data_IF_440473055105
#
_entry.id   IF_440473055105
#
_cell.length_a   1.000
_cell.length_b   1.000
_cell.length_c   1.000
_cell.angle_alpha   90.00
_cell.angle_beta   90.00
_cell.angle_gamma   90.00
#
_symmetry.space_group_name_H-M   'P 1'
#
loop_
_entity.id
_entity.type
_entity.pdbx_description
1 polymer ?
#
# COMPACT_ATOMS: atom_id res chain seq x y z
N UNK A 1 14.76 48.59 15.36
CA UNK A 1 15.84 47.23 15.58
C UNK A 1 15.43 46.69 16.65
N UNK A 2 15.84 46.84 18.16
CA UNK A 2 16.13 46.02 19.24
C UNK A 2 14.35 45.41 19.16
N UNK A 3 13.49 46.69 19.47
CA UNK A 3 11.86 46.06 19.02
C UNK A 3 11.78 45.58 18.35
N UNK A 4 11.85 45.86 16.99
CA UNK A 4 11.28 44.58 15.86
C UNK A 4 11.99 43.55 16.13
N UNK A 5 13.17 43.31 15.99
CA UNK A 5 13.71 41.94 16.48
C UNK A 5 12.85 40.93 17.65
N UNK A 6 12.97 41.81 18.81
CA UNK A 6 11.81 40.95 19.91
C UNK A 6 10.67 40.91 19.56
N UNK A 7 9.55 41.51 18.35
CA UNK A 7 8.83 41.53 17.95
C UNK A 7 8.25 40.27 17.02
N UNK A 8 9.80 39.76 16.06
CA UNK A 8 10.08 38.74 15.45
C UNK A 8 9.96 37.89 16.33
N UNK A 9 10.79 37.69 17.10
CA UNK A 9 11.17 36.40 18.04
C UNK A 9 9.89 36.01 19.04
N UNK A 10 8.89 37.14 19.46
CA UNK A 10 7.79 37.25 20.31
C UNK A 10 6.56 36.40 18.88
N UNK A 11 6.53 36.41 18.03
CA UNK A 11 5.77 36.07 16.76
C UNK A 11 6.09 34.55 16.43
N UNK A 12 7.62 34.27 16.42
CA UNK A 12 7.77 32.75 16.48
C UNK A 12 7.89 31.83 17.29
N UNK A 13 7.54 32.42 18.80
CA UNK A 13 7.39 31.96 20.34
C UNK A 13 6.26 31.78 20.51
N UNK A 14 5.22 32.39 19.81
CA UNK A 14 3.43 32.20 19.90
C UNK A 14 3.19 31.40 18.88
N UNK A 15 3.99 31.31 17.34
CA UNK A 15 3.95 30.35 16.75
C UNK A 15 4.38 28.94 16.47
N UNK A 16 5.44 28.86 17.67
CA UNK A 16 6.15 27.73 18.52
C UNK A 16 4.84 27.27 19.63
N UNK A 17 4.28 28.19 20.22
CA UNK A 17 3.56 27.68 21.27
C UNK A 17 2.47 27.07 20.71
N UNK A 18 1.78 27.67 19.64
CA UNK A 18 0.28 27.19 19.51
C UNK A 18 0.42 25.82 18.41
N UNK A 19 1.64 25.86 18.25
CA UNK A 19 2.01 24.50 17.46
C UNK A 19 2.43 23.21 18.63
N UNK A 20 2.80 23.43 19.46
CA UNK A 20 2.99 22.85 20.73
C UNK A 20 1.65 22.16 21.34
N UNK A 21 1.05 23.45 21.52
CA UNK A 21 -0.59 23.21 22.13
C UNK A 21 -1.53 22.66 21.07
N UNK A 22 -1.11 22.24 20.17
CA UNK A 22 -2.21 21.49 18.73
C UNK A 22 -2.26 20.34 19.62
N UNK A 23 -3.36 19.42 19.62
CA UNK A 23 -3.84 18.55 20.02
C UNK A 23 -3.51 17.26 18.72
N UNK A 24 -3.11 16.06 18.91
CA UNK A 24 -2.74 15.30 18.14
C UNK A 24 -3.79 14.90 16.76
N UNK A 25 -4.99 15.03 17.28
CA UNK A 25 -6.08 14.98 16.11
C UNK A 25 -6.39 16.19 15.18
N UNK A 26 -5.63 17.49 16.06
CA UNK A 26 -5.83 18.53 15.03
C UNK A 26 -4.14 18.72 14.36
N UNK A 27 -3.79 17.84 14.01
CA UNK A 27 -2.40 17.92 13.58
C UNK A 27 -2.43 17.63 12.02
N UNK A 28 -3.25 18.26 11.11
CA UNK A 28 -3.52 17.44 10.21
C UNK A 28 -2.09 17.91 8.66
N UNK A 29 -1.47 17.28 8.12
CA UNK A 29 -0.31 17.75 7.21
C UNK A 29 -0.71 18.97 6.46
N UNK A 30 -1.72 19.38 6.14
CA UNK A 30 -2.11 20.85 5.58
C UNK A 30 -1.82 21.63 6.61
N UNK A 31 -2.64 21.82 7.71
CA UNK A 31 -2.19 22.57 8.81
C UNK A 31 -0.96 22.69 9.66
N UNK A 32 0.15 21.86 9.36
CA UNK A 32 1.14 22.04 9.87
C UNK A 32 2.17 22.67 8.34
N UNK A 33 1.60 22.17 7.29
CA UNK A 33 2.26 23.16 6.09
C UNK A 33 1.84 24.45 5.90
N UNK A 34 0.91 25.11 6.48
CA UNK A 34 0.38 26.32 6.83
C UNK A 34 1.06 27.04 7.97
N UNK A 35 1.43 26.30 9.15
CA UNK A 35 1.95 26.81 9.92
C UNK A 35 3.40 26.80 9.68
N UNK A 36 3.92 26.04 9.01
CA UNK A 36 5.47 25.83 8.69
C UNK A 36 5.82 27.41 7.67
N UNK A 37 4.87 27.50 6.87
CA UNK A 37 4.80 28.40 5.82
C UNK A 37 5.03 29.98 6.79
N UNK A 38 3.67 30.13 7.44
CA UNK A 38 3.76 31.08 8.47
C UNK A 38 5.01 31.18 8.88
N UNK A 39 5.85 30.34 9.59
CA UNK A 39 7.18 30.31 9.81
C UNK A 39 7.69 30.74 8.96
N UNK A 40 8.43 30.45 8.03
CA UNK A 40 8.91 30.67 6.91
C UNK A 40 8.89 32.37 6.36
N UNK A 41 7.46 32.92 6.73
CA UNK A 41 7.35 33.92 5.82
C UNK A 41 7.92 34.88 7.30
N UNK A 42 7.21 34.64 8.26
CA UNK A 42 8.08 35.68 9.29
C UNK A 42 9.46 35.42 9.65
N UNK A 43 9.94 34.40 9.31
CA UNK A 43 11.96 34.22 9.00
C UNK A 43 12.56 34.97 7.69
N UNK A 44 11.59 35.11 6.80
CA UNK A 44 11.73 36.31 5.82
C UNK A 44 11.75 37.60 6.01
N UNK A 45 10.94 37.76 7.22
CA UNK A 45 11.14 39.21 7.31
C UNK A 45 12.30 39.13 8.25
N UNK A 46 13.01 38.31 9.09
CA UNK A 46 13.83 38.81 9.73
C UNK A 46 15.23 38.74 8.60
N UNK A 47 15.19 37.81 7.79
CA UNK A 47 16.53 38.22 7.33
C UNK A 47 16.83 39.42 6.26
N UNK A 48 15.24 39.94 5.81
CA UNK A 48 15.48 41.58 5.45
C UNK A 48 15.92 42.48 6.48
N UNK A 49 15.46 42.46 7.53
CA UNK A 49 16.07 42.73 8.97
C UNK A 49 17.58 42.71 9.04
N UNK A 50 17.95 41.76 8.94
CA UNK A 50 19.15 41.17 8.86
C UNK A 50 20.09 42.03 7.46
N UNK A 51 19.54 42.19 6.81
CA UNK A 51 20.73 42.72 5.63
C UNK A 51 20.24 44.52 5.75
N UNK A 52 19.42 44.97 6.94
CA UNK A 52 19.21 46.60 7.42
C UNK A 52 20.26 46.78 7.99
N UNK A 53 20.32 45.41 8.82
CA UNK A 53 21.30 45.93 10.03
C UNK A 53 22.75 45.28 9.99
N UNK A 54 22.96 44.70 9.10
CA UNK A 54 24.53 44.20 8.41
C UNK A 54 25.18 45.76 7.31
N UNK A 55 23.84 46.50 6.68
CA UNK A 55 24.21 47.81 6.31
C UNK A 55 24.74 48.65 7.07
N UNK A 56 24.00 48.82 7.96
CA UNK A 56 24.29 49.43 9.34
C UNK A 56 25.33 49.69 10.28
N UNK A 57 26.08 48.04 10.40
CA UNK A 57 26.73 47.41 10.60
C UNK A 57 28.49 48.11 9.92
N UNK A 58 28.21 48.07 8.84
CA UNK A 58 28.99 48.61 7.69
C UNK A 58 29.54 49.78 7.81
N UNK A 59 28.29 50.89 8.08
CA UNK A 59 28.44 52.16 8.09
C UNK A 59 28.75 52.70 9.42
N UNK A 60 29.10 51.57 10.20
CA UNK A 60 29.91 52.06 11.70
C UNK A 60 28.87 52.98 13.01
N UNK A 61 27.46 52.64 12.32
CA UNK A 61 26.78 53.63 13.41
C UNK A 61 25.83 53.02 14.28
N UNK A 62 26.93 51.78 14.71
CA UNK A 62 26.41 50.74 16.28
C UNK A 62 27.18 50.44 16.90
N UNK A 63 26.84 51.04 18.02
CA UNK A 63 27.66 50.73 19.49
C UNK A 63 28.12 49.09 19.39
N UNK A 64 29.05 48.58 20.31
CA UNK A 64 29.55 47.32 20.59
C UNK A 64 29.01 46.69 20.99
N UNK A 65 28.34 47.23 21.81
CA UNK A 65 27.07 46.51 23.42
C UNK A 65 26.40 46.09 22.38
N UNK A 66 25.76 47.16 21.47
CA UNK A 66 24.29 46.73 20.82
C UNK A 66 24.53 45.48 19.82
N UNK A 67 25.32 45.87 19.29
CA UNK A 67 26.01 44.52 18.47
C UNK A 67 25.90 43.09 18.81
N UNK A 68 26.69 43.24 20.06
CA UNK A 68 26.17 41.63 20.97
C UNK A 68 24.71 41.29 21.30
N UNK A 69 23.69 42.34 22.14
CA UNK A 69 22.41 42.03 21.82
C UNK A 69 21.85 41.69 20.98
N UNK A 70 21.99 42.22 19.67
CA UNK A 70 21.50 42.25 18.16
C UNK A 70 21.68 40.23 17.81
N UNK A 71 22.98 40.37 18.42
CA UNK A 71 23.73 38.73 17.92
C UNK A 71 22.98 37.89 18.71
N UNK A 72 22.99 37.97 20.43
CA UNK A 72 22.08 37.11 21.21
C UNK A 72 20.59 36.78 20.58
N UNK A 73 20.06 37.90 20.02
CA UNK A 73 18.31 37.61 19.60
C UNK A 73 18.66 36.91 18.39
N UNK A 74 19.41 37.06 17.36
CA UNK A 74 19.42 36.45 16.09
C UNK A 74 19.63 35.03 16.48
N UNK A 75 20.89 34.31 17.31
CA UNK A 75 20.56 33.11 17.50
C UNK A 75 19.82 32.31 17.87
N UNK A 76 18.79 32.69 18.73
CA UNK A 76 17.59 32.97 19.41
C UNK A 76 16.55 32.49 18.53
N UNK A 77 16.51 33.31 17.73
CA UNK A 77 15.30 33.49 16.32
C UNK A 77 16.19 32.27 15.31
N UNK A 78 16.84 32.06 15.42
CA UNK A 78 17.70 30.97 14.22
C UNK A 78 17.34 29.52 14.85
N UNK A 79 17.52 29.44 16.49
CA UNK A 79 17.33 28.62 17.14
C UNK A 79 15.86 27.89 17.12
N UNK A 80 15.08 29.20 17.19
CA UNK A 80 13.37 29.19 17.14
C UNK A 80 12.91 28.21 16.52
N UNK A 81 13.50 28.88 15.10
CA UNK A 81 13.09 28.17 13.22
C UNK A 81 13.30 27.18 13.49
N UNK A 82 15.13 26.88 13.76
CA UNK A 82 14.94 25.10 13.44
C UNK A 82 14.14 24.17 14.44
N UNK A 83 14.15 24.67 15.16
CA UNK A 83 13.28 23.81 16.54
C UNK A 83 11.64 23.70 15.81
N UNK A 84 11.07 24.97 15.20
CA UNK A 84 9.92 24.93 14.60
C UNK A 84 10.54 23.36 13.37
N UNK A 85 11.25 23.87 12.42
CA UNK A 85 11.25 22.99 10.94
C UNK A 85 11.47 21.83 11.43
N UNK A 86 12.65 21.26 12.55
CA UNK A 86 12.60 19.99 13.17
C UNK A 86 11.40 19.47 13.71
N UNK A 87 10.15 19.94 14.55
CA UNK A 87 9.26 19.49 15.26
C UNK A 87 8.35 19.19 13.75
N UNK A 88 8.29 19.76 12.65
CA UNK A 88 7.30 19.92 11.48
C UNK A 88 8.17 18.80 10.84
N UNK A 89 9.51 18.47 10.25
CA UNK A 89 10.13 17.39 9.92
C UNK A 89 9.52 16.03 10.94
N UNK A 90 9.99 15.61 11.69
CA UNK A 90 9.85 14.73 12.66
C UNK A 90 8.20 14.41 12.83
N UNK A 91 7.50 15.09 12.63
CA UNK A 91 6.03 14.26 12.01
C UNK A 91 5.77 14.33 10.43
N UNK A 92 6.69 13.95 9.53
CA UNK A 92 6.81 13.74 7.97
C UNK A 92 7.25 12.61 8.44
N UNK A 93 7.55 11.77 9.22
CA UNK A 93 8.26 10.56 9.08
C UNK A 93 7.06 9.85 9.44
N UNK A 94 6.85 8.81 8.84
CA UNK A 94 5.76 8.06 8.91
C UNK A 94 5.82 7.36 10.84
N UNK A 95 5.18 7.57 11.88
CA UNK A 95 5.41 7.13 12.83
C UNK A 95 4.91 5.65 13.40
N UNK A 96 5.44 4.90 12.74
CA UNK A 96 5.99 3.46 13.30
C UNK A 96 6.24 3.59 14.81
N UNK A 97 5.06 3.44 15.91
CA UNK A 97 5.17 2.95 17.34
C UNK A 97 3.82 2.75 18.13
N UNK A 98 4.18 1.05 17.62
CA UNK A 98 3.17 0.91 18.31
C UNK A 98 2.28 1.40 20.13
N UNK A 99 0.93 1.65 20.27
CA UNK A 99 0.37 1.42 21.28
C UNK A 99 -0.92 1.01 20.98
N UNK A 100 -2.11 0.05 21.72
CA UNK A 100 -3.17 0.38 22.13
C UNK A 100 -3.66 1.36 22.55
N UNK A 101 -5.00 2.16 22.48
CA UNK A 101 -6.14 1.30 22.43
C UNK A 101 -7.19 1.93 21.33
N UNK A 102 -8.18 1.55 20.76
CA UNK A 102 -9.64 1.50 20.88
C UNK A 102 -10.15 2.06 20.30
N UNK A 103 -11.79 1.47 19.68
CA UNK A 103 -12.52 2.03 19.36
C UNK A 103 -12.76 3.23 18.15
N UNK A 104 -13.11 3.43 17.00
CA UNK A 104 -14.34 2.36 16.33
C UNK A 104 -15.37 3.87 15.75
N UNK A 105 -15.20 4.24 14.47
CA UNK A 105 -16.15 4.70 14.32
C UNK A 105 -16.16 4.59 13.17
N UNK A 106 -17.48 4.13 12.27
CA UNK A 106 -17.13 3.70 10.71
C UNK A 106 -17.87 5.50 9.99
N UNK A 107 -17.19 6.10 9.28
CA UNK A 107 -17.78 6.56 8.22
C UNK A 107 -16.79 6.77 7.00
N UNK A 108 -17.76 7.43 5.83
CA UNK A 108 -16.90 7.87 4.57
C UNK A 108 -16.23 6.78 3.72
N UNK A 109 -17.39 6.24 3.02
CA UNK A 109 -16.60 5.39 1.44
C UNK A 109 -16.77 6.27 0.16
N UNK A 110 -16.29 7.54 0.63
CA UNK A 110 -15.64 8.28 -0.99
C UNK A 110 -14.52 8.92 -0.41
N UNK A 111 -13.71 8.43 0.68
CA UNK A 111 -12.08 9.20 0.59
C UNK A 111 -11.07 8.61 -0.31
N UNK A 112 -10.13 8.93 -1.44
CA UNK A 112 -9.27 8.18 -1.82
C UNK A 112 -9.09 7.36 -0.72
N UNK A 113 -9.00 5.99 -1.87
CA UNK A 113 -8.51 4.80 -1.59
C UNK A 113 -6.62 4.92 -1.49
N UNK A 114 -5.94 5.49 -0.28
CA UNK A 114 -4.57 5.24 0.17
C UNK A 114 -4.56 3.96 0.22
N UNK A 115 -3.42 3.79 -0.30
CA UNK A 115 -2.69 2.34 1.08
C UNK A 115 -2.65 2.14 2.24
N UNK A 116 -3.87 1.35 2.64
CA UNK A 116 -3.48 1.35 3.99
C UNK A 116 -3.42 0.16 4.81
N UNK A 117 -2.60 -0.21 5.28
CA UNK A 117 -1.95 -1.39 5.97
C UNK A 117 -3.15 -2.67 6.68
N UNK A 118 -3.99 -1.93 7.50
CA UNK A 118 -4.80 -2.43 8.00
C UNK A 118 -5.68 -3.67 6.76
N UNK A 119 -5.94 -2.96 6.02
CA UNK A 119 -7.00 -3.65 4.95
C UNK A 119 -6.02 -4.52 4.35
N UNK A 120 -4.75 -3.95 3.83
CA UNK A 120 -3.79 -4.71 3.63
C UNK A 120 -3.45 -6.58 4.17
N UNK A 121 -3.50 -5.92 6.00
CA UNK A 121 -3.27 -7.28 6.54
C UNK A 121 -4.86 -8.04 6.82
N UNK A 122 -5.92 -7.39 6.57
CA UNK A 122 -6.56 -8.16 7.05
C UNK A 122 -7.18 -9.36 5.22
N UNK A 123 -6.69 -8.43 4.46
CA UNK A 123 -7.44 -9.13 3.19
C UNK A 123 -6.26 -9.85 2.30
N UNK A 124 -5.09 -9.40 2.72
CA UNK A 124 -4.33 -10.51 2.36
C UNK A 124 -3.97 -11.83 3.15
N UNK A 125 -3.94 -13.19 2.65
CA UNK A 125 -3.31 -14.02 3.72
C UNK A 125 -1.62 -14.26 3.51
N UNK A 126 -1.14 -14.70 4.33
CA UNK A 126 -0.07 -14.96 4.42
C UNK A 126 0.36 -16.03 3.64
N UNK A 127 0.90 -16.44 2.88
CA UNK A 127 1.49 -17.49 2.11
C UNK A 127 1.75 -18.56 2.93
N UNK A 128 1.57 -20.00 2.88
CA UNK A 128 1.79 -21.22 3.74
C UNK A 128 1.96 -22.46 2.64
N UNK A 129 2.63 -21.80 1.11
CA UNK A 129 2.82 -23.02 0.24
C UNK A 129 2.01 -24.14 -0.34
N UNK A 130 0.51 -23.46 -0.05
CA UNK A 130 -0.21 -23.97 -0.18
C UNK A 130 -1.04 -23.40 -1.64
N UNK A 131 -1.22 -24.27 -2.92
CA UNK A 131 -1.99 -23.74 -3.71
C UNK A 131 -3.39 -22.83 -3.44
N UNK A 132 -3.93 -23.06 -2.83
CA UNK A 132 -5.53 -22.09 -2.23
C UNK A 132 -5.18 -21.31 -2.10
N UNK A 133 -4.35 -21.16 -0.79
CA UNK A 133 -3.38 -19.93 -0.21
C UNK A 133 -3.27 -18.62 -1.20
N UNK A 134 -2.15 -19.62 -1.83
CA UNK A 134 -1.67 -18.84 -2.78
C UNK A 134 -2.42 -18.13 -3.93
N UNK A 135 -3.36 -18.71 -4.62
CA UNK A 135 -4.72 -18.18 -5.17
C UNK A 135 -5.58 -17.28 -4.38
N UNK A 136 -5.71 -17.39 -3.31
CA UNK A 136 -6.32 -16.17 -2.59
C UNK A 136 -5.87 -14.99 -2.29
N UNK A 137 -4.21 -15.11 -2.24
CA UNK A 137 -3.28 -14.24 -2.26
C UNK A 137 -3.17 -13.09 -3.25
N UNK A 138 -3.00 -14.08 -4.36
CA UNK A 138 -3.34 -13.49 -6.08
C UNK A 138 -4.51 -12.34 -6.52
N UNK A 139 -5.49 -13.17 -5.84
CA UNK A 139 -7.12 -12.52 -5.95
C UNK A 139 -7.20 -11.06 -4.80
N UNK A 140 -6.23 -11.43 -4.14
CA UNK A 140 -6.84 -10.74 -2.92
C UNK A 140 -6.08 -9.04 -3.64
N UNK A 141 -4.62 -9.34 -3.85
CA UNK A 141 -3.94 -8.61 -4.65
C UNK A 141 -4.45 -7.87 -5.65
N UNK A 142 -4.71 -8.36 -6.36
CA UNK A 142 -5.80 -8.25 -7.78
C UNK A 142 -7.17 -6.92 -7.66
N UNK A 143 -8.01 -7.59 -6.18
CA UNK A 143 -9.02 -6.77 -6.09
C UNK A 143 -8.47 -5.45 -5.29
N UNK A 144 -7.25 -5.55 -4.44
CA UNK A 144 -6.91 -4.43 -3.23
C UNK A 144 -6.37 -3.26 -4.23
N UNK A 145 -5.35 -4.03 -5.35
CA UNK A 145 -5.05 -3.07 -6.63
C UNK A 145 -6.20 -2.38 -7.11
N UNK A 146 -7.19 -3.19 -7.62
CA UNK A 146 -8.33 -2.42 -8.30
C UNK A 146 -8.79 -1.23 -7.57
N UNK A 147 -8.98 -1.08 -6.10
CA UNK A 147 -9.25 -0.22 -5.30
C UNK A 147 -8.15 1.10 -5.11
N UNK A 148 -7.32 0.64 -5.44
CA UNK A 148 -6.23 1.74 -5.47
C UNK A 148 -5.63 2.76 -6.62
N UNK A 149 -6.05 4.19 -6.31
CA UNK A 149 -5.93 5.16 -7.73
C UNK A 149 -4.60 5.36 -8.04
N UNK A 150 -3.68 5.64 -7.18
CA UNK A 150 -2.48 6.30 -7.53
C UNK A 150 -1.18 4.98 -7.05
N UNK A 151 -0.31 5.09 -8.74
CA UNK A 151 0.95 4.33 -8.55
C UNK A 151 2.00 3.82 -7.65
N UNK A 152 1.60 5.36 -6.77
CA UNK A 152 2.45 5.57 -5.49
C UNK A 152 2.22 3.98 -4.51
N UNK A 153 0.42 4.35 -4.42
CA UNK A 153 0.13 3.20 -3.65
C UNK A 153 0.11 1.76 -3.81
N UNK A 154 -0.15 1.52 -5.42
CA UNK A 154 0.35 0.28 -5.52
C UNK A 154 1.89 -0.51 -5.66
N UNK A 155 2.80 0.63 -5.32
CA UNK A 155 4.25 0.14 -5.54
C UNK A 155 4.30 -0.15 -3.92
N UNK A 156 3.46 0.42 -3.10
CA UNK A 156 3.36 0.58 -1.66
C UNK A 156 3.20 -1.30 -1.75
N UNK A 157 1.89 -1.59 -1.92
CA UNK A 157 1.56 -2.41 -2.46
C UNK A 157 2.18 -4.09 -2.62
N UNK A 158 2.82 -3.73 -3.41
CA UNK A 158 4.21 -4.59 -4.18
C UNK A 158 4.88 -4.73 -2.91
N UNK A 159 5.53 -3.59 -2.40
CA UNK A 159 6.61 -3.80 -1.43
C UNK A 159 5.98 -4.59 0.13
N UNK A 160 4.94 -4.24 0.31
CA UNK A 160 4.07 -4.75 1.70
C UNK A 160 4.06 -6.33 1.32
N UNK A 161 3.29 -6.78 0.26
CA UNK A 161 3.38 -8.47 -0.55
C UNK A 161 4.57 -8.81 -0.06
N UNK A 162 5.99 -8.36 -0.56
CA UNK A 162 7.24 -9.06 -0.95
C UNK A 162 7.77 -9.24 0.10
N UNK A 163 7.71 -8.31 1.25
CA UNK A 163 8.39 -8.14 2.84
C UNK A 163 7.90 -9.38 3.38
N UNK A 164 5.93 -9.20 3.42
CA UNK A 164 5.38 -9.77 4.70
C UNK A 164 4.17 -11.00 4.77
N UNK A 165 4.00 -10.94 3.27
CA UNK A 165 3.27 -11.91 2.75
C UNK A 165 3.60 -13.09 1.75
N UNK A 166 4.61 -13.00 1.35
CA UNK A 166 5.21 -13.87 0.42
C UNK A 166 6.31 -14.99 1.44
N UNK A 167 6.11 -16.14 0.96
CA UNK A 167 6.63 -17.67 1.87
C UNK A 167 8.50 -17.15 2.05
N UNK A 168 9.11 -17.65 2.57
CA UNK A 168 10.70 -17.80 2.54
C UNK A 168 11.08 -18.40 0.72
N UNK A 169 10.22 -19.72 0.61
CA UNK A 169 10.24 -20.07 -1.04
C UNK A 169 10.01 -19.34 -1.86
N UNK A 170 9.03 -18.50 -2.13
CA UNK A 170 8.35 -17.39 -2.89
C UNK A 170 9.56 -16.77 -3.11
N UNK A 171 9.85 -15.95 -1.81
CA UNK A 171 11.14 -14.67 -1.93
C UNK A 171 12.27 -14.73 -2.51
N UNK A 172 12.43 -16.33 -2.75
CA UNK A 172 13.71 -16.69 -3.57
C UNK A 172 13.12 -17.49 -5.50
N UNK A 173 11.68 -17.33 -5.20
CA UNK A 173 11.58 -17.32 -6.67
C UNK A 173 11.60 -16.40 -7.44
N UNK A 174 10.91 -15.98 -7.01
CA UNK A 174 10.00 -14.04 -7.35
C UNK A 174 11.36 -12.98 -7.67
N UNK A 175 11.35 -12.41 -7.94
CA UNK A 175 12.33 -10.78 -7.99
C UNK A 175 11.87 -10.25 -6.61
N UNK A 176 13.08 -9.38 -6.66
CA UNK A 176 13.05 -8.58 -5.56
C UNK A 176 12.36 -7.52 -5.78
N UNK A 177 12.37 -6.45 -7.01
CA UNK A 177 10.78 -5.52 -7.22
C UNK A 177 10.37 -5.78 -8.80
N UNK A 178 9.41 -4.95 -8.41
CA UNK A 178 8.47 -4.89 -9.53
C UNK A 178 8.03 -3.76 -10.43
N UNK A 179 7.93 -3.46 -11.13
CA UNK A 179 7.55 -1.87 -11.85
C UNK A 179 6.28 -1.90 -11.84
N UNK A 180 5.23 -2.75 -12.18
CA UNK A 180 3.86 -2.86 -11.88
C UNK A 180 3.22 -4.32 -11.07
N UNK A 181 1.91 -3.96 -10.31
CA UNK A 181 1.04 -5.34 -9.87
C UNK A 181 0.85 -6.48 -10.94
N UNK A 182 0.65 -5.78 -12.28
CA UNK A 182 0.44 -6.64 -13.11
C UNK A 182 1.88 -7.91 -13.81
N UNK A 183 2.91 -7.32 -13.26
CA UNK A 183 4.27 -7.94 -13.89
C UNK A 183 4.52 -9.04 -12.55
N UNK A 184 3.98 -8.27 -11.27
CA UNK A 184 4.06 -9.45 -10.00
C UNK A 184 3.05 -10.51 -10.09
N UNK A 185 1.67 -10.48 -10.49
CA UNK A 185 0.78 -11.01 -10.49
C UNK A 185 1.27 -11.84 -11.63
N UNK A 186 1.44 -11.89 -12.71
CA UNK A 186 2.08 -12.36 -13.76
C UNK A 186 2.96 -13.70 -13.31
N UNK A 187 4.23 -13.18 -12.42
CA UNK A 187 5.33 -13.81 -12.54
C UNK A 187 4.63 -14.92 -11.25
N UNK A 188 3.83 -14.42 -10.13
CA UNK A 188 3.30 -15.37 -9.24
C UNK A 188 2.15 -16.59 -9.39
N UNK A 189 1.43 -15.85 -11.14
CA UNK A 189 0.72 -16.99 -11.25
C UNK A 189 1.51 -18.22 -12.42
N UNK A 190 2.43 -17.80 -12.88
CA UNK A 190 3.43 -18.52 -13.48
C UNK A 190 4.71 -19.19 -12.30
N UNK A 191 5.22 -18.71 -11.47
CA UNK A 191 6.08 -19.52 -10.83
C UNK A 191 6.06 -19.99 -9.25
N UNK A 192 4.68 -19.76 -8.75
CA UNK A 192 4.23 -19.90 -7.90
C UNK A 192 3.17 -21.24 -7.61
N UNK A 193 2.29 -20.85 -8.87
CA UNK A 193 1.15 -21.86 -9.57
C UNK A 193 1.39 -23.01 -9.82
N UNK A 194 1.72 -24.49 -9.83
CA UNK A 194 2.06 -25.28 -10.31
C UNK A 194 1.23 -25.58 -12.15
N UNK A 195 1.88 -25.48 -13.09
CA UNK A 195 1.02 -25.70 -14.07
C UNK A 195 0.61 -27.35 -14.24
N UNK A 196 -0.30 -27.72 -14.05
CA UNK A 196 -1.36 -28.45 -14.77
C UNK A 196 -1.19 -28.79 -15.82
N UNK A 197 -0.37 -29.90 -15.97
CA UNK A 197 -0.55 -30.70 -17.60
C UNK A 197 -1.79 -31.25 -18.51
N UNK A 198 -2.01 -30.60 -18.98
CA UNK A 198 -3.30 -31.00 -19.97
C UNK A 198 -2.53 -32.93 -20.55
N UNK A 199 -1.79 -33.43 -20.16
CA UNK A 199 -1.60 -34.68 -20.37
C UNK A 199 -1.48 -35.62 -19.07
N UNK A 200 -1.51 -34.80 -18.09
CA UNK A 200 -1.42 -35.43 -16.71
C UNK A 200 -2.68 -35.28 -16.18
N UNK A 201 -3.33 -34.13 -16.45
CA UNK A 201 -5.08 -34.29 -16.39
C UNK A 201 -5.37 -34.90 -16.93
N UNK A 202 -5.29 -35.34 -18.70
CA UNK A 202 -6.17 -36.39 -19.39
C UNK A 202 -6.05 -37.50 -18.95
N UNK A 203 -4.74 -38.19 -18.43
CA UNK A 203 -4.51 -39.24 -17.77
C UNK A 203 -5.13 -39.60 -16.46
N UNK A 204 -5.20 -39.10 -15.68
CA UNK A 204 -6.00 -38.68 -14.55
C UNK A 204 -7.54 -38.86 -15.07
N UNK A 205 -7.92 -38.26 -15.57
CA UNK A 205 -9.12 -38.45 -16.13
C UNK A 205 -10.11 -40.08 -16.54
N UNK A 206 -8.78 -40.08 -17.61
CA UNK A 206 -9.10 -41.92 -18.33
C UNK A 206 -8.89 -42.55 -17.13
N UNK A 207 -8.01 -42.63 -15.86
CA UNK A 207 -7.85 -43.21 -15.00
C UNK A 207 -8.92 -43.12 -13.62
N UNK A 208 -9.22 -41.98 -13.85
CA UNK A 208 -10.55 -41.69 -12.46
C UNK A 208 -11.86 -42.90 -12.34
N UNK A 209 -11.97 -43.65 -11.54
CA UNK A 209 -13.19 -44.66 -10.90
C UNK A 209 -13.84 -44.02 -10.13
N UNK A 210 -14.82 -44.20 -10.28
CA UNK A 210 -16.53 -43.94 -9.15
C UNK A 210 -15.52 -44.53 -7.71
N UNK A 211 -15.25 -45.98 -8.16
CA UNK A 211 -14.95 -47.17 -6.59
C UNK A 211 -16.05 -47.04 -6.09
N UNK A 212 -15.36 -46.77 -4.30
CA UNK A 212 -16.11 -46.18 -3.30
C UNK A 212 -17.25 -44.75 -2.98
N UNK A 213 -17.20 -44.30 -3.77
CA UNK A 213 -17.53 -42.44 -3.59
C UNK A 213 -18.81 -42.57 -4.38
N UNK A 214 -19.48 -41.85 -3.27
CA UNK A 214 -20.78 -41.44 -3.85
C UNK A 214 -20.78 -41.02 -5.41
N UNK A 215 -22.28 -40.44 -5.61
CA UNK A 215 -22.02 -40.63 -7.55
C UNK A 215 -22.02 -39.03 -7.31
N UNK A 216 -22.35 -38.07 -6.39
CA UNK A 216 -22.27 -36.35 -5.91
C UNK A 216 -20.99 -36.03 -5.93
N UNK A 217 -19.95 -36.96 -5.06
CA UNK A 217 -18.54 -37.07 -4.42
C UNK A 217 -17.37 -36.80 -6.39
N UNK A 218 -17.88 -38.31 -6.88
CA UNK A 218 -17.37 -38.68 -8.49
C UNK A 218 -17.77 -37.73 -9.38
N UNK A 219 -19.05 -37.10 -9.20
CA UNK A 219 -19.12 -35.80 -10.50
C UNK A 219 -18.84 -34.85 -10.15
N UNK A 220 -18.30 -33.98 -9.08
CA UNK A 220 -17.60 -33.10 -8.26
C UNK A 220 -16.51 -33.13 -9.17
N UNK A 221 -15.63 -34.16 -8.46
CA UNK A 221 -14.19 -34.44 -9.10
C UNK A 221 -13.75 -34.99 -10.55
N UNK A 222 -14.66 -35.08 -11.14
CA UNK A 222 -14.61 -35.40 -12.94
C UNK A 222 -14.91 -33.88 -13.18
N UNK A 223 -16.42 -33.10 -12.78
CA UNK A 223 -16.13 -31.66 -12.75
C UNK A 223 -14.88 -30.69 -12.73
N UNK A 224 -14.17 -30.87 -11.94
CA UNK A 224 -13.33 -29.94 -11.78
C UNK A 224 -11.93 -30.72 -12.40
N UNK A 225 -12.18 -31.51 -12.77
CA UNK A 225 -10.96 -32.22 -13.80
C UNK A 225 -10.84 -31.63 -15.08
N UNK A 226 -12.21 -31.99 -15.64
CA UNK A 226 -12.94 -31.24 -17.24
C UNK A 226 -12.78 -29.87 -17.23
N UNK A 227 -12.95 -29.22 -15.84
CA UNK A 227 -12.57 -27.50 -16.05
C UNK A 227 -10.69 -27.37 -16.03
N UNK A 228 -10.07 -28.13 -14.94
CA UNK A 228 -8.82 -27.56 -15.07
C UNK A 228 -8.16 -28.92 -16.55
N UNK A 229 -8.57 -29.06 -17.25
CA UNK A 229 -8.24 -30.30 -18.39
C UNK A 229 -8.69 -28.67 -19.38
N UNK A 230 -10.07 -27.78 -19.54
CA UNK A 230 -10.04 -26.99 -20.40
C UNK A 230 -9.41 -25.56 -20.00
N UNK A 231 -9.05 -25.14 -18.80
CA UNK A 231 -8.02 -24.26 -18.70
C UNK A 231 -6.50 -24.64 -19.30
N UNK A 232 -6.30 -25.44 -19.00
CA UNK A 232 -4.63 -26.21 -19.00
C UNK A 232 -4.61 -26.17 -20.52
N UNK A 233 -5.71 -26.42 -21.67
CA UNK A 233 -5.86 -26.95 -22.92
C UNK A 233 -6.01 -25.17 -23.70
N UNK A 234 -6.42 -24.81 -22.90
CA UNK A 234 -6.92 -23.07 -23.15
C UNK A 234 -5.31 -22.51 -23.58
N UNK A 235 -4.16 -22.76 -22.95
CA UNK A 235 -3.11 -21.81 -22.88
C UNK A 235 -3.23 -20.66 -22.86
N UNK A 236 -4.00 -20.36 -21.80
CA UNK A 236 -4.24 -18.69 -21.47
C UNK A 236 -4.67 -18.02 -22.43
N UNK A 237 -5.41 -18.94 -23.39
CA UNK A 237 -6.30 -18.14 -24.58
C UNK A 237 -7.50 -17.89 -24.20
N UNK A 238 -8.68 -17.12 -23.90
CA UNK A 238 -9.67 -16.94 -23.44
C UNK A 238 -10.69 -17.33 -24.80
N UNK A 239 -10.32 -17.05 -25.63
CA UNK A 239 -11.07 -17.41 -27.16
C UNK A 239 -11.18 -18.79 -27.25
N UNK A 240 -10.07 -19.64 -26.60
CA UNK A 240 -9.88 -21.25 -26.77
C UNK A 240 -10.76 -21.86 -25.77
N UNK A 241 -10.47 -21.17 -24.67
CA UNK A 241 -11.62 -21.69 -23.38
C UNK A 241 -13.20 -21.41 -23.52
N UNK A 242 -13.18 -20.98 -24.82
CA UNK A 242 -15.03 -20.64 -24.90
C UNK A 242 -15.44 -21.56 -25.71
N UNK A 243 -14.34 -22.24 -26.85
CA UNK A 243 -14.63 -23.65 -27.13
C UNK A 243 -14.26 -24.82 -26.88
N UNK A 244 -13.30 -24.96 -25.80
CA UNK A 244 -13.15 -26.13 -25.46
C UNK A 244 -14.14 -26.43 -24.09
N UNK A 245 -14.57 -25.44 -23.10
CA UNK A 245 -15.36 -25.48 -22.41
C UNK A 245 -17.02 -26.28 -23.03
N UNK A 246 -17.35 -26.16 -23.61
CA UNK A 246 -18.48 -26.79 -24.20
C UNK A 246 -17.95 -28.28 -24.58
N UNK A 247 -16.86 -28.33 -25.53
CA UNK A 247 -16.54 -29.39 -25.63
C UNK A 247 -16.52 -30.74 -24.76
N UNK A 248 -15.55 -30.15 -23.68
CA UNK A 248 -15.11 -30.79 -22.12
C UNK A 248 -16.53 -31.37 -21.35
N UNK A 249 -17.58 -30.41 -21.55
CA UNK A 249 -18.65 -30.55 -20.63
C UNK A 249 -19.43 -31.81 -21.52
N UNK A 250 -19.49 -31.72 -22.86
CA UNK A 250 -19.89 -32.67 -23.27
C UNK A 250 -19.58 -33.97 -23.28
N UNK A 251 -18.09 -33.95 -23.44
CA UNK A 251 -17.47 -35.29 -22.83
C UNK A 251 -17.58 -35.75 -21.64
N UNK A 252 -17.82 -34.56 -20.79
CA UNK A 252 -18.33 -35.02 -18.83
C UNK A 252 -19.57 -35.72 -18.88
N UNK A 253 -20.70 -35.09 -19.50
CA UNK A 253 -22.14 -35.83 -19.75
C UNK A 253 -21.64 -37.21 -20.50
N UNK A 254 -21.35 -37.53 -21.64
CA UNK A 254 -20.59 -38.97 -21.49
C UNK A 254 -20.55 -40.21 -20.59
N UNK A 255 -19.58 -39.72 -19.80
CA UNK A 255 -18.53 -40.29 -18.50
C UNK A 255 -19.77 -40.42 -17.74
N UNK A 256 -20.25 -39.21 -17.05
CA UNK A 256 -21.60 -39.23 -15.59
C UNK A 256 -22.35 -40.37 -16.13
N UNK A 257 -22.65 -40.93 -14.96
CA UNK A 257 -24.27 -41.68 -14.77
C UNK A 257 -25.44 -41.16 -14.96
N UNK A 258 -26.41 -41.65 -15.58
CA UNK A 258 -27.25 -41.21 -16.22
C UNK A 258 -28.40 -40.77 -14.89
N UNK A 259 -28.34 -40.91 -13.97
CA UNK A 259 -28.61 -40.56 -12.34
C UNK A 259 -28.68 -38.97 -11.93
N UNK A 260 -27.48 -39.25 -12.52
CA UNK A 260 -26.44 -37.70 -12.32
C UNK A 260 -26.97 -36.39 -13.49
N UNK A 261 -27.23 -36.94 -14.84
CA UNK A 261 -27.82 -36.06 -15.67
C UNK A 261 -30.14 -35.73 -15.74
N UNK A 262 -29.85 -34.54 -15.05
CA UNK A 262 -31.53 -34.11 -15.55
C UNK A 262 -31.52 -33.29 -16.83
N UNK A 263 -32.18 -33.63 -17.62
CA UNK A 263 -32.35 -32.32 -18.85
C UNK A 263 -30.63 -31.96 -19.15
N UNK A 264 -30.18 -32.60 -19.71
CA UNK A 264 -28.83 -31.92 -20.22
C UNK A 264 -27.93 -31.17 -19.22
N UNK A 265 -28.38 -30.83 -18.25
CA UNK A 265 -27.46 -30.29 -16.78
C UNK A 265 -27.31 -31.12 -15.88
N UNK A 266 -25.85 -30.74 -15.39
CA UNK A 266 -25.71 -31.38 -14.20
C UNK A 266 -26.22 -30.96 -13.27
N UNK A 267 -26.15 -31.51 -12.39
CA UNK A 267 -27.11 -31.23 -10.61
C UNK A 267 -25.88 -30.81 -10.09
#
# INVERSE_FOLDING_TARGET
MALELNDIYEKLRKLKENLFKLSLERRTPERLKEKLNEATIIYNDYSVLLVSIRKQIDNKTISGESLSLVKSHCDKIVELNAQIQEFCSKLHLPVTRSSCEQFGETSNLESKMEFNLKIALSLLPVMNNEELTTRQLIDGIEYYSSTLKTEQCKLSLINFVLKSRLSQQAKLSLKSDYPSIDALLTDMRMILLPKKSAIALQNKLQTSRQDQRSINDYGKELTELFMDLSIAQAEGKTENLKILQPLNENKLLNVLPTDYVIDGSVR
#
